data_IF_681198003669
#
_entry.id   IF_681198003669
#
_cell.length_a   1.000
_cell.length_b   1.000
_cell.length_c   1.000
_cell.angle_alpha   90.00
_cell.angle_beta   90.00
_cell.angle_gamma   90.00
#
_symmetry.space_group_name_H-M   'P 1'
#
loop_
_entity.id
_entity.type
_entity.pdbx_description
1 polymer ?
#
# COMPACT_ATOMS: atom_id res chain seq x y z
N UNK A 1 -3.59 -57.36 56.24
CA UNK A 1 -3.47 -55.56 56.52
C UNK A 1 -2.47 -55.33 55.81
N UNK A 2 -1.72 -54.24 54.60
CA UNK A 2 -0.76 -53.50 54.51
C UNK A 2 -1.84 -52.45 53.12
N UNK A 3 -2.42 -51.48 52.75
CA UNK A 3 -2.72 -51.25 51.65
C UNK A 3 -1.83 -50.55 50.84
N UNK A 4 -1.66 -50.57 49.42
CA UNK A 4 -0.86 -49.98 48.80
C UNK A 4 -1.34 -48.94 48.40
N UNK A 5 -0.48 -47.70 48.78
CA UNK A 5 -1.03 -46.31 48.82
C UNK A 5 -0.35 -46.23 46.97
N UNK A 6 -1.54 -46.15 46.06
CA UNK A 6 -1.46 -45.51 44.41
C UNK A 6 -1.66 -43.67 44.79
N UNK A 7 -0.62 -43.23 44.70
CA UNK A 7 -0.15 -41.63 44.30
C UNK A 7 -0.96 -41.27 43.00
N UNK A 8 -1.92 -41.25 42.76
CA UNK A 8 -2.73 -40.30 41.87
C UNK A 8 -2.33 -39.07 41.26
N UNK A 9 -1.43 -39.23 40.61
CA UNK A 9 -0.54 -37.50 40.28
C UNK A 9 -1.68 -37.25 39.54
N UNK A 10 -2.63 -36.48 39.55
CA UNK A 10 -3.44 -35.86 38.75
C UNK A 10 -3.13 -34.71 37.99
N UNK A 11 -2.32 -34.82 36.96
CA UNK A 11 -1.64 -33.54 36.27
C UNK A 11 -2.99 -32.71 35.66
N UNK A 12 -3.40 -31.76 36.47
CA UNK A 12 -4.74 -31.10 36.07
C UNK A 12 -3.47 -29.72 35.23
N UNK A 13 -3.18 -30.43 34.12
CA UNK A 13 -2.52 -29.09 33.21
C UNK A 13 -4.05 -27.92 33.01
N UNK A 14 -3.81 -27.54 33.97
CA UNK A 14 -4.42 -25.88 33.66
C UNK A 14 -4.17 -25.63 32.47
N UNK A 15 -4.40 -25.39 31.53
CA UNK A 15 -4.30 -24.71 30.26
C UNK A 15 -5.07 -23.13 31.05
N UNK A 16 -4.07 -22.49 31.34
CA UNK A 16 -3.51 -20.91 31.80
C UNK A 16 -3.48 -20.36 30.36
N UNK A 17 -4.59 -20.62 29.27
CA UNK A 17 -4.48 -19.47 28.56
C UNK A 17 -4.07 -18.17 29.37
N UNK A 18 -2.93 -17.91 29.42
CA UNK A 18 -2.35 -16.50 29.25
C UNK A 18 -3.03 -15.55 28.45
N UNK A 19 -4.00 -14.76 28.72
CA UNK A 19 -4.37 -13.43 28.00
C UNK A 19 -3.21 -12.66 28.08
N UNK A 20 -2.34 -12.88 26.81
CA UNK A 20 -1.49 -11.90 26.37
C UNK A 20 -1.81 -10.86 26.26
N UNK A 21 -0.95 -9.76 27.51
CA UNK A 21 -1.47 -8.31 27.52
C UNK A 21 -1.85 -7.60 26.42
N UNK A 22 -2.64 -6.77 26.02
CA UNK A 22 -2.63 -5.84 25.22
C UNK A 22 -1.35 -5.01 25.53
N UNK A 23 -0.79 -5.27 24.40
CA UNK A 23 0.39 -4.74 23.91
C UNK A 23 0.30 -2.84 23.67
N UNK A 24 0.49 -2.24 24.78
CA UNK A 24 0.42 -1.06 24.75
C UNK A 24 -0.50 -0.10 24.17
N UNK A 25 -1.77 -0.14 24.80
CA UNK A 25 -2.76 0.59 24.68
C UNK A 25 -2.72 1.72 24.41
N UNK A 26 -1.45 2.98 25.56
CA UNK A 26 -1.85 4.23 25.39
C UNK A 26 -0.75 4.69 24.34
N UNK A 27 0.00 3.91 23.83
CA UNK A 27 0.89 4.09 22.19
C UNK A 27 -0.43 4.63 21.40
N UNK A 28 -0.85 3.41 21.12
CA UNK A 28 -2.50 3.56 20.12
C UNK A 28 -3.19 4.84 20.57
N UNK A 29 -3.45 4.93 21.54
CA UNK A 29 -4.19 6.27 21.63
C UNK A 29 -3.62 7.16 21.77
N UNK A 30 -2.58 7.94 22.48
CA UNK A 30 -2.06 9.15 21.92
C UNK A 30 -1.30 8.95 20.81
N UNK A 31 -1.13 8.36 19.54
CA UNK A 31 -0.41 8.38 18.42
C UNK A 31 -1.50 8.48 17.36
N UNK A 32 -2.70 7.98 17.49
CA UNK A 32 -3.68 7.50 16.53
C UNK A 32 -5.08 8.36 15.67
N UNK A 33 -5.68 8.20 15.06
CA UNK A 33 -6.99 9.40 15.29
C UNK A 33 -7.75 8.37 15.93
N UNK A 34 -9.00 9.55 15.93
CA UNK A 34 -10.51 9.03 16.71
C UNK A 34 -11.15 8.45 15.66
N UNK A 35 -11.10 9.05 14.58
CA UNK A 35 -11.96 8.33 13.30
C UNK A 35 -11.51 7.42 12.65
N UNK A 36 -12.16 6.27 11.92
CA UNK A 36 -12.18 5.28 10.82
C UNK A 36 -11.66 5.78 9.44
N UNK A 37 -10.81 5.02 8.88
CA UNK A 37 -10.44 5.60 7.32
C UNK A 37 -11.64 5.53 6.30
N UNK A 38 -11.60 6.95 5.86
CA UNK A 38 -12.70 7.39 5.50
C UNK A 38 -12.24 7.21 3.57
N UNK A 39 -13.37 7.59 2.94
CA UNK A 39 -13.31 7.44 1.57
C UNK A 39 -13.80 8.46 0.73
N UNK A 40 -13.10 9.39 -0.47
CA UNK A 40 -13.44 10.68 -1.03
C UNK A 40 -13.36 9.72 -2.50
N UNK A 41 -14.64 9.58 -3.64
CA UNK A 41 -14.28 9.21 -5.01
C UNK A 41 -13.52 10.23 -5.77
N UNK A 42 -13.51 11.75 -5.39
CA UNK A 42 -12.77 12.42 -6.37
C UNK A 42 -11.79 13.77 -5.61
N UNK A 43 -11.01 13.46 -5.60
CA UNK A 43 -9.80 14.93 -5.37
C UNK A 43 -9.69 15.67 -6.34
N UNK A 44 -10.05 16.97 -5.94
CA UNK A 44 -9.46 18.28 -6.69
C UNK A 44 -8.20 18.44 -7.17
N UNK A 45 -8.12 19.09 -8.21
CA UNK A 45 -6.89 19.48 -9.00
C UNK A 45 -6.02 20.62 -7.84
N UNK A 46 -7.05 21.22 -7.29
CA UNK A 46 -6.01 21.88 -6.19
C UNK A 46 -5.24 21.24 -5.21
N UNK A 47 -5.92 20.13 -4.80
CA UNK A 47 -5.03 19.47 -3.91
C UNK A 47 -3.99 18.72 -4.64
N UNK A 48 -4.19 18.40 -5.67
CA UNK A 48 -3.35 17.88 -6.35
C UNK A 48 -1.92 18.62 -6.86
N UNK A 49 -1.92 20.05 -7.07
CA UNK A 49 -1.12 21.12 -7.36
C UNK A 49 -0.92 21.61 -5.67
N UNK A 50 -1.51 21.24 -4.49
CA UNK A 50 -0.63 21.56 -3.28
C UNK A 50 -0.09 20.19 -2.74
N UNK A 51 -0.38 19.06 -3.39
CA UNK A 51 0.57 17.96 -2.85
C UNK A 51 1.71 18.10 -3.42
N UNK A 52 1.86 18.41 -4.90
CA UNK A 52 3.71 18.61 -5.22
C UNK A 52 3.95 19.64 -5.70
N UNK A 53 5.50 19.20 -5.43
CA UNK A 53 6.49 20.48 -5.95
C UNK A 53 6.19 21.03 -7.12
N UNK A 54 5.85 22.04 -8.01
CA UNK A 54 6.41 22.27 -9.22
C UNK A 54 5.02 21.98 -10.06
N UNK A 55 3.72 21.84 -9.83
CA UNK A 55 2.68 21.49 -10.46
C UNK A 55 2.06 23.01 -10.88
N UNK A 56 1.88 23.31 -12.12
CA UNK A 56 1.41 24.62 -12.30
C UNK A 56 -0.81 24.62 -12.18
N UNK A 57 -1.07 25.62 -11.83
CA UNK A 57 -2.14 26.16 -11.91
C UNK A 57 -2.99 25.61 -13.38
N UNK A 58 -4.19 25.33 -12.89
CA UNK A 58 -4.66 24.75 -14.43
C UNK A 58 -4.80 26.09 -15.08
N UNK A 59 -5.08 25.66 -16.45
CA UNK A 59 -4.53 24.69 -17.37
C UNK A 59 -2.87 24.28 -17.01
N UNK A 60 -2.74 23.07 -16.79
CA UNK A 60 -0.98 22.34 -16.22
C UNK A 60 -0.16 22.19 -17.94
N UNK A 61 0.83 21.48 -17.65
CA UNK A 61 1.69 21.00 -18.71
C UNK A 61 0.82 19.12 -18.52
N UNK A 62 0.83 18.76 -19.91
CA UNK A 62 -0.08 18.05 -20.34
C UNK A 62 0.55 16.58 -19.32
N UNK A 63 1.25 16.47 -19.01
CA UNK A 63 1.90 15.34 -18.42
C UNK A 63 1.05 15.28 -16.41
N UNK A 64 1.52 16.22 -15.96
CA UNK A 64 0.77 16.44 -14.83
C UNK A 64 -1.04 16.42 -15.25
N UNK A 65 -1.50 16.72 -16.04
CA UNK A 65 -2.71 16.76 -16.39
C UNK A 65 -3.44 15.32 -16.50
N UNK A 66 -2.27 14.32 -17.22
CA UNK A 66 -2.63 12.82 -17.48
C UNK A 66 -2.21 12.15 -15.97
N UNK A 67 -1.17 12.53 -15.09
CA UNK A 67 -1.25 11.79 -13.71
C UNK A 67 -2.09 12.25 -13.06
N UNK A 68 -2.98 13.22 -13.21
CA UNK A 68 -3.91 13.79 -12.16
C UNK A 68 -5.14 12.95 -12.72
N UNK A 69 -5.64 13.39 -14.22
CA UNK A 69 -6.86 12.32 -14.66
C UNK A 69 -7.08 10.90 -14.50
N UNK A 70 -5.54 10.21 -14.49
CA UNK A 70 -5.60 8.84 -14.58
C UNK A 70 -5.51 7.98 -13.39
N UNK A 71 -4.93 9.01 -12.25
CA UNK A 71 -4.19 8.15 -10.76
C UNK A 71 -5.15 9.30 -10.04
N UNK A 72 -4.53 10.20 -9.82
CA UNK A 72 -4.98 11.09 -8.63
C UNK A 72 -6.52 11.67 -8.29
N UNK A 73 -7.01 11.70 -9.31
CA UNK A 73 -8.73 11.96 -9.15
C UNK A 73 -9.16 11.81 -8.86
N UNK A 74 -9.51 10.16 -9.30
CA UNK A 74 -10.77 9.14 -8.98
C UNK A 74 -10.08 7.68 -8.38
N UNK A 75 -8.29 7.59 -8.51
CA UNK A 75 -7.89 6.41 -7.69
C UNK A 75 -7.29 6.08 -6.82
N UNK A 76 -6.48 6.75 -6.25
CA UNK A 76 -5.90 7.32 -5.57
C UNK A 76 -6.31 6.98 -3.42
N UNK A 77 -7.44 7.41 -3.47
CA UNK A 77 -8.27 7.57 -2.55
C UNK A 77 -10.32 7.48 -2.40
N UNK A 78 -9.85 6.41 -4.11
CA UNK A 78 -11.85 6.12 -3.78
C UNK A 78 -12.02 5.09 -2.68
N UNK A 79 -11.22 4.69 -1.85
CA UNK A 79 -11.55 3.40 -1.40
C UNK A 79 -10.85 3.58 0.43
N UNK A 80 -10.15 4.69 0.48
CA UNK A 80 -9.53 4.84 1.73
C UNK A 80 -8.29 5.93 2.07
N UNK A 81 -8.42 6.96 2.87
CA UNK A 81 -6.76 7.38 3.25
C UNK A 81 -5.93 6.68 4.19
N UNK A 82 -6.07 5.54 4.76
CA UNK A 82 -5.54 4.95 5.18
C UNK A 82 -3.87 5.28 5.57
N UNK A 83 -3.18 5.52 4.08
CA UNK A 83 -1.98 6.26 4.18
C UNK A 83 -1.90 7.76 4.33
N UNK A 84 -2.63 7.84 4.13
CA UNK A 84 -2.49 10.01 4.31
C UNK A 84 -2.59 9.79 5.67
N UNK A 85 -3.69 9.20 6.60
CA UNK A 85 -3.81 8.96 7.87
C UNK A 85 -3.14 8.98 8.86
N UNK A 86 -2.10 7.26 8.57
CA UNK A 86 -1.04 6.65 9.51
C UNK A 86 0.29 7.72 8.81
N UNK A 87 0.87 8.30 7.41
CA UNK A 87 1.42 9.09 7.95
C UNK A 87 1.41 10.48 8.61
N UNK A 88 0.43 11.04 8.37
CA UNK A 88 -0.07 12.13 9.07
C UNK A 88 0.22 12.18 10.27
N UNK A 89 -0.26 11.56 11.06
CA UNK A 89 -0.03 10.99 12.03
C UNK A 89 1.05 10.97 12.81
N UNK A 90 1.74 9.91 12.32
CA UNK A 90 3.60 9.80 12.33
C UNK A 90 4.83 11.26 12.04
N UNK A 91 4.10 12.08 11.19
CA UNK A 91 4.38 13.32 11.11
C UNK A 91 4.07 14.22 11.93
N UNK A 92 2.91 14.27 12.63
CA UNK A 92 2.48 14.97 14.10
C UNK A 92 3.35 14.94 14.94
N UNK A 93 3.34 13.48 15.30
CA UNK A 93 3.96 12.47 16.47
C UNK A 93 5.69 12.80 16.35
N UNK A 94 6.21 13.10 15.20
CA UNK A 94 8.13 12.86 15.31
C UNK A 94 8.14 14.70 15.32
N UNK A 95 7.43 15.72 14.74
CA UNK A 95 7.50 17.14 14.43
C UNK A 95 6.40 17.82 15.36
N UNK A 96 6.21 17.39 16.71
CA UNK A 96 4.73 18.16 17.01
C UNK A 96 3.74 18.51 16.38
N UNK A 97 3.75 18.56 15.27
CA UNK A 97 2.50 19.18 14.18
C UNK A 97 3.23 19.04 13.00
N UNK A 98 1.94 18.89 11.84
CA UNK A 98 2.11 18.38 10.37
C UNK A 98 0.85 19.33 10.13
N UNK A 99 1.11 20.45 9.00
CA UNK A 99 0.20 21.02 8.09
C UNK A 99 -1.34 22.06 9.22
N UNK A 100 -0.30 22.44 9.94
CA UNK A 100 -1.34 22.67 10.91
C UNK A 100 -1.77 22.24 11.97
N UNK A 101 -1.65 21.01 12.20
CA UNK A 101 -2.23 19.93 13.44
C UNK A 101 -1.38 19.91 14.07
N UNK A 102 -1.53 19.46 15.31
CA UNK A 102 -0.80 19.38 16.50
C UNK A 102 -0.79 18.05 16.90
N UNK A 103 0.25 17.08 17.61
CA UNK A 103 0.08 15.89 18.40
C UNK A 103 -1.04 16.36 19.62
N UNK A 104 -1.43 15.10 19.84
CA UNK A 104 -2.00 13.89 19.30
C UNK A 104 -3.26 14.11 18.59
N UNK A 105 -3.24 13.00 17.56
CA UNK A 105 -4.10 13.38 16.61
C UNK A 105 -5.67 13.24 16.91
N UNK A 106 -5.53 12.37 18.09
CA UNK A 106 -6.83 11.28 18.69
C UNK A 106 -8.30 12.92 19.26
N UNK A 107 -7.13 14.09 19.55
CA UNK A 107 -8.10 15.22 19.75
C UNK A 107 -8.62 16.43 18.99
N UNK A 108 -8.76 15.41 17.50
CA UNK A 108 -9.36 15.98 16.34
C UNK A 108 -10.43 14.90 16.15
N UNK A 109 -12.03 15.53 15.84
CA UNK A 109 -12.87 14.79 16.30
C UNK A 109 -13.76 14.10 14.49
N UNK A 110 -13.99 13.50 14.75
CA UNK A 110 -14.49 12.53 13.18
C UNK A 110 -16.21 12.90 13.25
N UNK A 111 -16.92 12.74 12.54
CA UNK A 111 -18.36 12.50 12.50
C UNK A 111 -18.36 11.17 12.22
N UNK A 112 -19.66 10.39 12.06
CA UNK A 112 -19.89 9.05 12.12
C UNK A 112 -21.65 8.94 11.16
N UNK A 113 -21.37 8.61 10.71
CA UNK A 113 -22.43 8.11 9.96
C UNK A 113 -23.44 6.75 11.19
N UNK A 114 -23.97 7.42 11.95
CA UNK A 114 -25.04 6.15 12.61
C UNK A 114 -25.38 5.06 12.00
N UNK A 115 -25.06 3.97 11.61
CA UNK A 115 -25.67 2.91 10.79
C UNK A 115 -27.05 2.65 11.22
N UNK A 116 -27.80 3.24 10.05
CA UNK A 116 -29.13 2.90 10.07
C UNK A 116 -29.30 2.33 8.24
N UNK A 117 -29.74 0.65 8.87
CA UNK A 117 -30.23 -0.26 8.56
C UNK A 117 -29.16 -1.07 7.53
N UNK A 118 -29.36 -2.69 7.41
CA UNK A 118 -29.47 -3.48 6.51
C UNK A 118 -28.00 -3.63 5.49
N UNK A 119 -27.03 -3.34 5.27
CA UNK A 119 -25.86 -3.25 4.36
C UNK A 119 -25.02 -4.07 5.48
N UNK A 120 -24.13 -5.00 5.73
CA UNK A 120 -23.05 -5.60 6.09
C UNK A 120 -21.85 -5.21 5.37
N UNK A 121 -21.91 -4.56 4.56
CA UNK A 121 -21.07 -3.73 3.25
C UNK A 121 -19.89 -2.85 4.47
N UNK A 122 -18.33 -2.91 4.18
CA UNK A 122 -17.77 -1.74 5.52
C UNK A 122 -17.67 -0.65 4.97
N UNK A 123 -18.75 -0.26 4.01
CA UNK A 123 -18.01 0.63 3.10
C UNK A 123 -19.23 1.99 2.86
N UNK A 124 -20.10 1.86 4.14
CA UNK A 124 -21.45 3.17 4.23
C UNK A 124 -21.25 3.63 5.02
N UNK A 125 -19.99 3.10 6.37
CA UNK A 125 -20.36 3.97 7.99
C UNK A 125 -18.52 4.99 7.91
N UNK A 126 -18.47 5.38 6.97
CA UNK A 126 -17.08 6.36 7.37
C UNK A 126 -17.25 7.68 7.60
N UNK A 127 -17.07 8.59 8.37
CA UNK A 127 -17.17 9.68 8.21
C UNK A 127 -15.93 10.45 8.73
N UNK A 128 -15.24 10.69 7.74
CA UNK A 128 -13.59 11.26 8.27
C UNK A 128 -13.80 12.65 9.37
N UNK A 129 -12.67 13.15 9.34
CA UNK A 129 -12.25 14.16 10.09
C UNK A 129 -13.94 15.56 9.92
N UNK A 130 -14.11 15.86 10.89
CA UNK A 130 -15.03 16.98 10.89
C UNK A 130 -14.33 18.33 10.25
N UNK A 131 -12.90 19.04 10.76
CA UNK A 131 -12.74 20.10 10.05
C UNK A 131 -11.71 19.31 8.30
N UNK A 132 -13.27 20.25 7.31
CA UNK A 132 -12.53 20.04 5.90
C UNK A 132 -10.74 20.42 5.79
N UNK A 133 -10.60 21.01 6.69
CA UNK A 133 -8.70 21.62 6.64
C UNK A 133 -7.84 20.15 6.94
N UNK A 134 -8.15 19.43 8.13
CA UNK A 134 -7.86 18.50 8.58
C UNK A 134 -8.07 17.16 7.00
N UNK A 135 -8.93 17.17 6.48
CA UNK A 135 -9.59 16.43 5.32
C UNK A 135 -8.57 16.49 4.58
N UNK A 136 -8.39 18.01 4.07
CA UNK A 136 -7.64 18.26 2.73
C UNK A 136 -6.11 18.13 3.36
N UNK A 137 -5.48 18.51 4.31
CA UNK A 137 -4.36 18.02 4.79
C UNK A 137 -4.13 16.38 4.68
N UNK A 138 -4.64 15.33 5.61
CA UNK A 138 -4.80 13.72 5.02
C UNK A 138 -4.51 13.76 3.49
N UNK A 139 -5.58 14.40 2.56
CA UNK A 139 -5.38 14.01 1.23
C UNK A 139 -4.25 14.41 0.80
N UNK A 140 -3.31 15.45 0.95
CA UNK A 140 -2.42 16.09 0.48
C UNK A 140 -1.30 14.63 1.00
N UNK A 141 -1.45 15.01 1.99
CA UNK A 141 -0.14 13.75 2.28
C UNK A 141 -0.27 11.97 2.02
N UNK A 142 -2.06 12.02 1.88
CA UNK A 142 -2.18 10.25 1.34
C UNK A 142 -1.66 10.49 -0.47
N UNK A 143 -1.31 11.87 -0.74
CA UNK A 143 -0.89 11.98 -2.60
C UNK A 143 0.55 11.79 -2.51
N UNK A 144 1.44 12.02 -1.28
CA UNK A 144 2.56 11.86 -1.30
C UNK A 144 2.99 10.25 -1.59
N UNK A 145 2.19 9.15 -1.63
CA UNK A 145 2.43 7.99 -2.39
C UNK A 145 2.95 7.45 -3.58
N UNK A 146 2.78 8.62 -4.31
CA UNK A 146 2.76 8.65 -5.56
C UNK A 146 3.85 9.89 -6.48
N UNK A 147 4.68 10.35 -5.30
CA UNK A 147 5.81 11.02 -5.39
C UNK A 147 7.22 10.50 -5.53
N UNK A 148 8.02 11.29 -6.53
CA UNK A 148 9.08 10.51 -7.20
C UNK A 148 9.93 9.40 -6.10
N UNK A 149 10.57 10.72 -5.07
CA UNK A 149 11.14 9.61 -3.92
C UNK A 149 10.73 8.31 -3.24
N UNK A 150 9.40 8.53 -3.32
CA UNK A 150 8.58 6.99 -2.83
C UNK A 150 8.71 6.36 -3.81
N UNK A 151 8.22 6.29 -4.95
CA UNK A 151 8.51 5.51 -6.03
C UNK A 151 9.78 5.17 -5.85
N UNK A 152 10.35 5.71 -6.25
CA UNK A 152 12.23 5.21 -6.03
C UNK A 152 12.91 4.26 -5.32
N UNK A 153 12.11 4.85 -4.02
CA UNK A 153 12.28 3.96 -2.89
C UNK A 153 12.05 2.28 -2.90
N UNK A 154 10.49 2.46 -3.49
CA UNK A 154 9.66 1.18 -3.83
C UNK A 154 10.78 0.49 -4.47
N UNK A 155 11.19 0.78 -5.81
CA UNK A 155 11.61 0.43 -7.05
C UNK A 155 13.30 -0.22 -6.56
N UNK A 156 13.56 0.60 -5.77
CA UNK A 156 14.68 -0.29 -4.90
C UNK A 156 14.47 -1.51 -3.85
N UNK A 157 13.78 -1.23 -3.08
CA UNK A 157 13.14 -2.43 -2.18
C UNK A 157 12.55 -3.57 -3.45
N UNK A 158 12.20 -3.13 -4.18
CA UNK A 158 11.60 -4.74 -5.15
C UNK A 158 13.14 -5.03 -5.82
N UNK A 159 14.05 -3.87 -6.30
CA UNK A 159 15.32 -4.29 -6.88
C UNK A 159 16.24 -5.58 -6.19
N UNK A 160 16.29 -5.82 -4.88
CA UNK A 160 16.94 -6.10 -3.73
C UNK A 160 16.29 -7.49 -3.48
N UNK A 161 15.02 -7.72 -4.40
CA UNK A 161 14.09 -8.88 -3.70
C UNK A 161 13.62 -9.17 -2.94
N UNK A 162 13.31 -7.62 -1.27
CA UNK A 162 13.12 -7.73 -0.19
C UNK A 162 11.27 -7.41 0.30
N UNK A 163 10.75 -7.28 -1.30
CA UNK A 163 9.29 -6.61 -0.71
C UNK A 163 8.55 -7.60 -0.58
N UNK A 164 9.01 -8.45 -0.32
CA UNK A 164 8.01 -9.88 0.44
C UNK A 164 8.58 -10.76 1.32
N UNK A 165 9.43 -10.46 1.78
CA UNK A 165 10.30 -10.98 2.72
C UNK A 165 10.22 -10.28 4.36
N UNK A 166 8.71 -11.06 4.90
CA UNK A 166 9.02 -10.18 6.08
C UNK A 166 9.94 -10.48 7.33
N UNK A 167 10.81 -10.84 7.07
CA UNK A 167 12.40 -10.94 8.23
C UNK A 167 13.06 -9.70 7.70
N UNK A 168 12.75 -9.42 6.43
CA UNK A 168 13.65 -7.81 6.24
C UNK A 168 12.15 -6.95 7.02
N UNK A 169 11.01 -6.81 6.62
CA UNK A 169 10.06 -5.90 7.37
C UNK A 169 10.49 -5.93 8.67
N UNK A 170 10.66 -6.80 9.53
CA UNK A 170 10.66 -7.08 11.03
C UNK A 170 12.12 -6.20 11.37
N UNK A 171 13.24 -6.46 10.33
CA UNK A 171 14.23 -5.67 10.41
C UNK A 171 14.53 -4.61 10.21
N UNK A 172 13.92 -3.92 9.15
CA UNK A 172 13.07 -2.14 8.75
C UNK A 172 12.92 -2.17 9.74
N UNK A 173 12.03 -2.19 9.90
CA UNK A 173 11.46 -1.65 11.45
C UNK A 173 11.85 -1.32 12.62
N UNK A 174 12.57 -2.31 13.20
CA UNK A 174 13.31 -2.14 14.33
C UNK A 174 14.52 -1.25 13.96
N UNK A 175 15.13 -1.10 12.54
CA UNK A 175 16.17 -0.36 12.11
C UNK A 175 15.50 1.21 12.19
N UNK A 176 14.29 1.68 11.77
CA UNK A 176 14.01 2.69 11.85
C UNK A 176 13.51 3.33 12.90
N UNK A 177 13.05 2.73 13.57
CA UNK A 177 12.09 2.53 14.97
C UNK A 177 13.50 3.30 15.85
N UNK A 178 14.60 2.69 15.33
CA UNK A 178 15.40 2.80 16.70
C UNK A 178 16.34 4.14 16.25
N UNK A 179 16.44 4.84 15.50
CA UNK A 179 16.75 6.18 14.40
C UNK A 179 15.91 7.08 14.58
N UNK A 180 14.29 6.90 15.28
CA UNK A 180 13.61 8.08 15.26
C UNK A 180 13.15 8.39 14.24
N UNK A 181 12.74 7.12 13.33
CA UNK A 181 12.55 7.33 11.87
C UNK A 181 11.26 6.91 11.48
N UNK A 182 10.27 6.91 12.59
CA UNK A 182 9.04 6.03 12.64
C UNK A 182 8.43 5.30 11.24
N UNK A 183 8.69 4.06 11.04
CA UNK A 183 7.73 3.67 9.84
C UNK A 183 6.77 3.76 9.45
N UNK A 184 6.33 3.00 8.43
CA UNK A 184 4.61 2.86 7.89
C UNK A 184 4.83 1.77 7.07
N UNK A 185 4.03 0.61 7.34
CA UNK A 185 4.05 -0.57 6.74
C UNK A 185 2.74 -0.87 5.58
N UNK A 186 3.10 -0.60 4.50
CA UNK A 186 2.72 -1.26 3.07
C UNK A 186 2.25 -2.66 2.94
N UNK A 187 1.11 -3.14 3.19
CA UNK A 187 1.09 -4.44 2.60
C UNK A 187 -0.02 -4.67 1.65
N UNK A 188 -0.17 -5.60 0.78
CA UNK A 188 -0.98 -5.88 -0.61
C UNK A 188 -1.61 -7.37 -0.07
N UNK A 189 -2.79 -7.53 -1.14
CA UNK A 189 -3.18 -9.00 -0.65
C UNK A 189 -2.22 -9.74 -1.05
N UNK A 190 -2.17 -9.32 -2.52
CA UNK A 190 -1.14 -10.11 -3.75
C UNK A 190 -0.25 -8.93 -4.43
N UNK A 191 0.31 -9.86 -5.25
CA UNK A 191 0.99 -8.99 -6.67
C UNK A 191 0.45 -7.51 -7.80
N UNK A 192 -1.28 -8.43 -7.74
CA UNK A 192 -1.99 -7.57 -8.42
C UNK A 192 -2.40 -6.30 -7.82
N UNK A 193 -2.03 -5.05 -9.17
CA UNK A 193 -2.46 -3.78 -8.90
C UNK A 193 -3.79 -3.61 -8.30
N UNK A 194 -4.83 -4.62 -9.03
CA UNK A 194 -6.40 -4.69 -8.83
C UNK A 194 -6.25 -5.08 -7.67
N UNK A 195 -5.88 -6.02 -6.68
CA UNK A 195 -6.12 -6.87 -5.33
C UNK A 195 -6.08 -5.92 -3.78
N UNK A 196 -5.45 -4.66 -4.27
CA UNK A 196 -5.67 -4.00 -3.28
C UNK A 196 -4.50 -3.99 -2.32
N UNK A 197 -3.94 -2.66 -1.58
CA UNK A 197 -3.59 -2.04 -0.53
C UNK A 197 -3.39 -1.69 0.33
N UNK A 198 -2.71 -1.72 1.26
CA UNK A 198 -3.25 -1.40 3.12
C UNK A 198 -1.79 -0.73 3.68
N UNK A 199 -2.21 0.42 4.61
CA UNK A 199 -1.04 0.65 5.35
C UNK A 199 -1.46 0.84 6.89
N UNK A 200 -0.45 0.56 7.40
CA UNK A 200 -0.48 0.04 9.20
C UNK A 200 1.11 0.65 9.88
N UNK A 201 0.28 1.30 11.09
CA UNK A 201 1.86 2.23 11.75
C UNK A 201 2.46 1.30 12.57
N UNK A 202 3.51 0.38 12.63
CA UNK A 202 4.21 -0.48 13.57
C UNK A 202 4.57 0.41 14.76
N UNK A 203 3.83 0.04 15.79
CA UNK A 203 4.72 0.22 16.93
C UNK A 203 5.77 -0.68 17.80
N UNK A 204 5.68 -1.79 17.78
CA UNK A 204 6.21 -2.81 18.32
C UNK A 204 6.75 -3.96 18.42
N UNK A 205 7.49 -4.24 18.20
CA UNK A 205 8.28 -5.63 17.75
C UNK A 205 8.74 -6.73 18.94
N UNK A 206 8.56 -8.14 18.42
CA UNK A 206 8.55 -9.17 19.44
C UNK A 206 9.08 -9.87 18.67
N UNK A 207 10.49 -11.00 18.82
CA UNK A 207 11.31 -11.87 18.42
C UNK A 207 10.59 -13.12 19.69
N UNK A 208 10.21 -14.00 19.12
CA UNK A 208 9.60 -15.20 19.80
C UNK A 208 10.48 -16.44 19.63
N UNK A 209 11.72 -16.34 18.54
CA UNK A 209 12.04 -17.33 17.93
C UNK A 209 11.88 -17.68 17.25
N UNK A 210 10.82 -18.70 16.51
CA UNK A 210 10.18 -19.35 15.78
C UNK A 210 9.69 -18.82 15.04
N UNK A 211 9.18 -17.79 15.45
CA UNK A 211 7.82 -16.51 15.08
C UNK A 211 8.55 -15.26 15.83
N UNK A 212 8.37 -14.31 14.52
CA UNK A 212 8.17 -12.94 15.42
C UNK A 212 6.76 -12.06 14.78
N UNK A 213 6.88 -11.18 15.45
CA UNK A 213 5.52 -10.13 15.26
C UNK A 213 5.90 -8.37 15.29
N UNK A 214 5.54 -7.70 14.29
CA UNK A 214 5.25 -6.76 14.69
C UNK A 214 3.89 -6.04 14.41
N UNK A 215 3.63 -5.52 16.17
CA UNK A 215 2.76 -4.89 16.10
C UNK A 215 1.83 -3.84 15.66
N UNK A 216 0.97 -3.35 15.18
CA UNK A 216 0.29 -2.44 14.81
C UNK A 216 -1.11 -1.64 15.02
N UNK A 217 -0.92 -0.20 14.36
CA UNK A 217 -2.22 0.43 14.35
C UNK A 217 -2.89 0.04 12.96
N UNK A 218 -4.35 -0.07 12.83
CA UNK A 218 -4.76 -0.55 11.43
C UNK A 218 -5.84 0.79 11.84
N UNK A 219 -5.30 1.96 10.34
CA UNK A 219 -6.58 3.10 10.50
C UNK A 219 -7.96 2.21 10.14
N UNK A 220 -8.13 1.52 9.62
CA UNK A 220 -10.11 0.95 9.86
C UNK A 220 -10.35 0.16 10.40
N UNK A 221 -9.56 0.65 11.90
CA UNK A 221 -9.82 0.18 13.30
C UNK A 221 -9.21 1.15 14.52
N UNK A 222 -10.31 2.48 14.67
CA UNK A 222 -10.22 3.27 15.53
C UNK A 222 -9.73 2.52 16.96
N UNK A 223 -8.94 3.07 17.78
CA UNK A 223 -9.04 2.30 19.41
C UNK A 223 -9.96 3.08 20.15
N UNK A 224 -11.09 4.12 19.50
CA UNK A 224 -11.81 5.39 19.78
C UNK A 224 -13.45 5.02 19.59
N UNK A 225 -13.42 3.81 19.10
CA UNK A 225 -14.68 4.27 18.21
C UNK A 225 -15.36 2.55 18.11
N UNK A 226 -16.67 2.69 17.76
CA UNK A 226 -17.46 1.38 17.53
C UNK A 226 -17.41 0.78 16.29
N UNK A 227 -16.64 -0.24 15.80
CA UNK A 227 -17.26 -1.18 14.77
C UNK A 227 -16.53 -2.30 15.75
N UNK A 228 -16.77 -3.35 15.01
CA UNK A 228 -17.06 -4.94 15.57
C UNK A 228 -15.92 -5.10 16.05
N UNK A 229 -14.61 -4.77 16.08
CA UNK A 229 -13.74 -5.05 16.42
C UNK A 229 -12.51 -3.87 17.17
N UNK A 230 -12.91 -2.37 17.02
CA UNK A 230 -12.49 -1.47 16.98
C UNK A 230 -10.80 -1.18 18.58
N UNK A 231 -11.98 -1.37 19.95
CA UNK A 231 -10.77 -1.41 20.94
C UNK A 231 -10.38 -3.32 21.05
N UNK A 232 -11.16 -4.14 20.89
CA UNK A 232 -10.51 -5.11 21.16
C UNK A 232 -9.63 -5.85 20.51
N UNK A 233 -9.49 -5.42 19.10
CA UNK A 233 -8.42 -5.49 18.26
C UNK A 233 -6.99 -5.22 18.76
N UNK A 234 -7.00 -4.21 19.57
CA UNK A 234 -5.97 -3.76 20.44
C UNK A 234 -5.76 -4.18 22.16
N UNK A 235 -6.61 -4.69 22.13
CA UNK A 235 -6.44 -5.13 23.36
C UNK A 235 -6.57 -7.00 23.73
N UNK A 236 -7.26 -7.47 23.05
CA UNK A 236 -6.41 -8.79 22.63
C UNK A 236 -5.38 -9.12 22.08
N UNK A 237 -4.89 -8.81 21.81
CA UNK A 237 -3.04 -8.22 21.25
C UNK A 237 -3.47 -8.95 20.44
N UNK A 238 -4.26 -9.34 19.32
CA UNK A 238 -4.56 -9.26 18.05
C UNK A 238 -3.55 -8.59 16.28
N UNK A 239 -3.78 -7.10 16.74
CA UNK A 239 -3.23 -6.29 16.10
C UNK A 239 -1.77 -6.64 15.62
N UNK A 240 -1.41 -7.93 15.19
CA UNK A 240 0.43 -8.23 14.65
C UNK A 240 0.37 -8.45 13.23
N UNK A 241 1.16 -8.38 12.56
CA UNK A 241 1.76 -9.20 11.45
C UNK A 241 2.72 -10.30 12.01
N UNK A 242 2.20 -11.33 11.83
CA UNK A 242 2.78 -12.64 12.30
C UNK A 242 3.88 -12.96 11.05
N UNK A 243 4.96 -13.39 11.57
CA UNK A 243 5.95 -13.85 10.41
C UNK A 243 7.37 -14.97 11.14
N UNK A 244 7.42 -16.05 10.12
CA UNK A 244 7.77 -17.17 10.65
C UNK A 244 9.15 -17.09 9.86
N UNK A 245 9.99 -17.26 11.06
CA UNK A 245 11.17 -16.60 11.23
C UNK A 245 12.57 -17.35 10.19
N UNK A 246 12.28 -18.94 9.88
CA UNK A 246 12.98 -19.55 8.78
C UNK A 246 12.79 -19.27 7.90
N UNK A 247 11.40 -18.87 7.07
CA UNK A 247 10.81 -18.84 6.07
C UNK A 247 10.36 -17.33 5.63
N UNK A 248 10.41 -16.43 6.12
CA UNK A 248 10.25 -15.09 6.06
C UNK A 248 8.70 -15.03 5.28
N UNK A 249 7.80 -16.13 5.71
CA UNK A 249 6.68 -15.91 5.24
C UNK A 249 5.67 -15.26 6.36
N UNK A 250 5.31 -14.18 5.59
CA UNK A 250 4.01 -13.27 6.58
C UNK A 250 2.35 -13.39 6.23
N UNK A 251 1.62 -13.06 7.42
CA UNK A 251 0.57 -13.05 7.70
C UNK A 251 -0.15 -12.13 8.72
N UNK A 252 -1.33 -11.35 7.90
CA UNK A 252 -2.28 -10.14 8.65
C UNK A 252 -3.67 -10.24 8.74
N UNK A 253 -4.67 -10.57 9.76
CA UNK A 253 -6.01 -10.47 9.54
C UNK A 253 -6.65 -9.45 9.16
N UNK A 254 -7.00 -9.11 7.44
CA UNK A 254 -7.71 -7.83 7.78
C UNK A 254 -9.26 -7.71 7.93
N UNK A 255 -9.55 -8.94 8.37
CA UNK A 255 -11.12 -9.19 8.66
C UNK A 255 -11.12 -8.76 9.95
N UNK A 256 -12.25 -9.48 10.65
CA UNK A 256 -12.75 -9.13 12.16
C UNK A 256 -12.33 -10.49 12.96
N UNK A 257 -12.10 -9.99 14.48
CA UNK A 257 -12.33 -11.33 15.30
C UNK A 257 -13.25 -12.18 15.28
N UNK A 258 -13.59 -12.16 14.68
CA UNK A 258 -15.25 -12.94 14.44
C UNK A 258 -15.44 -13.58 12.87
N UNK A 259 -14.50 -13.01 12.27
CA UNK A 259 -14.61 -13.32 10.70
C UNK A 259 -12.92 -13.18 9.68
N UNK A 260 -12.21 -13.92 10.45
CA UNK A 260 -10.72 -13.32 10.00
C UNK A 260 -10.54 -14.02 8.44
N UNK A 261 -9.94 -12.57 8.16
CA UNK A 261 -9.42 -12.82 6.43
C UNK A 261 -8.01 -12.34 6.03
N UNK A 262 -7.03 -13.36 5.90
CA UNK A 262 -5.70 -13.47 5.87
C UNK A 262 -5.33 -12.73 4.71
N UNK A 263 -4.32 -11.62 5.03
CA UNK A 263 -3.04 -11.38 3.81
C UNK A 263 -2.04 -11.81 4.04
N UNK A 264 -1.20 -12.25 3.09
CA UNK A 264 -0.29 -12.97 3.08
C UNK A 264 0.97 -12.69 1.76
N UNK A 265 2.13 -13.22 2.85
CA UNK A 265 3.24 -13.03 1.37
C UNK A 265 4.56 -13.93 2.11
N UNK A 266 5.41 -14.64 1.31
CA UNK A 266 6.26 -14.97 1.05
C UNK A 266 7.57 -14.70 -0.15
N UNK A 267 9.03 -14.74 0.28
CA UNK A 267 9.82 -14.58 -1.08
C UNK A 267 9.58 -14.36 -1.80
N UNK A 268 8.69 -15.70 -2.32
CA UNK A 268 8.69 -16.49 -3.60
C UNK A 268 7.13 -15.92 -4.11
N UNK A 269 6.30 -15.47 -3.39
CA UNK A 269 4.56 -15.32 -3.95
C UNK A 269 3.58 -14.85 -3.25
N UNK A 270 2.83 -14.08 -3.28
CA UNK A 270 1.62 -13.24 -2.55
C UNK A 270 1.92 -11.70 -2.11
N UNK A 271 1.88 -11.19 -1.61
CA UNK A 271 1.49 -9.80 -1.49
C UNK A 271 3.39 -9.75 -0.80
N UNK A 272 2.85 -7.97 -1.24
CA UNK A 272 4.18 -7.35 -0.57
C UNK A 272 4.12 -7.16 0.50
N UNK A 273 5.17 -6.80 1.76
CA UNK A 273 4.84 -6.32 3.19
C UNK A 273 6.31 -5.56 3.33
N UNK A 274 6.32 -3.74 3.40
CA UNK A 274 7.28 -3.59 2.84
C UNK A 274 7.20 -2.17 4.11
N UNK A 275 8.65 -1.98 4.41
CA UNK A 275 8.60 -0.52 5.69
C UNK A 275 8.91 0.17 5.33
N UNK A 276 8.81 1.37 5.32
CA UNK A 276 8.60 3.16 4.39
C UNK A 276 9.26 3.65 5.61
N UNK A 277 10.84 4.10 5.82
CA UNK A 277 10.48 5.21 6.68
C UNK A 277 9.79 6.25 6.88
N UNK A 278 9.56 7.28 7.74
CA UNK A 278 8.64 8.41 7.21
C UNK A 278 9.90 9.66 6.88
N UNK A 279 10.80 9.67 6.59
CA UNK A 279 11.84 10.35 5.71
C UNK A 279 11.43 10.31 4.78
N UNK A 280 11.02 9.31 3.46
CA UNK A 280 10.28 8.67 2.73
C UNK A 280 9.07 8.93 2.58
N UNK A 281 7.40 8.27 2.80
CA UNK A 281 6.40 8.54 3.27
C UNK A 281 5.68 10.25 3.63
N UNK A 282 6.19 10.37 4.48
CA UNK A 282 5.80 11.88 4.98
C UNK A 282 6.98 12.87 3.70
N UNK A 283 7.54 12.72 3.13
CA UNK A 283 8.26 13.72 2.21
C UNK A 283 7.54 14.44 1.42
N UNK A 284 6.96 16.07 1.39
CA UNK A 284 6.21 16.26 0.30
C UNK A 284 7.59 16.30 -0.89
N UNK A 285 7.48 15.95 -2.49
CA UNK A 285 8.34 16.03 -3.56
C UNK A 285 7.71 16.44 -4.88
N UNK A 286 8.09 16.20 -5.55
CA UNK A 286 7.68 16.27 -7.22
C UNK A 286 6.85 14.91 -7.79
N UNK A 287 6.13 15.16 -8.73
CA UNK A 287 5.90 14.19 -9.60
C UNK A 287 7.26 13.53 -9.85
N UNK A 288 6.88 12.09 -10.65
CA UNK A 288 8.04 11.14 -11.14
C UNK A 288 8.51 11.66 -12.34
N UNK A 289 7.92 12.62 -13.14
CA UNK A 289 8.25 12.97 -14.62
C UNK A 289 8.55 14.36 -14.36
N UNK A 290 8.44 14.77 -13.34
CA UNK A 290 8.93 16.45 -12.78
C UNK A 290 10.04 17.18 -13.54
N UNK A 291 10.53 16.41 -13.60
CA UNK A 291 12.21 16.93 -14.00
C UNK A 291 13.02 16.35 -15.39
N UNK A 292 13.10 16.68 -16.58
CA UNK A 292 14.04 15.80 -17.13
C UNK A 292 15.44 15.06 -16.42
N UNK A 293 15.08 14.31 -15.87
CA UNK A 293 16.25 13.87 -15.23
C UNK A 293 17.25 13.03 -15.82
N UNK A 294 18.19 13.39 -15.89
CA UNK A 294 19.18 13.08 -16.72
C UNK A 294 19.22 10.77 -16.53
N UNK A 295 18.72 10.10 -17.67
CA UNK A 295 17.92 9.22 -17.86
C UNK A 295 18.17 8.03 -17.57
N UNK A 296 19.15 8.04 -16.46
CA UNK A 296 19.29 6.95 -15.32
C UNK A 296 18.46 7.28 -13.73
N UNK A 297 17.65 8.53 -13.73
CA UNK A 297 17.07 8.59 -12.84
C UNK A 297 15.88 8.80 -13.45
N UNK A 298 15.36 9.12 -13.99
CA UNK A 298 14.14 9.17 -15.05
C UNK A 298 13.20 7.72 -14.04
N UNK A 299 12.15 8.56 -13.77
CA UNK A 299 10.76 7.27 -13.28
C UNK A 299 9.87 7.47 -14.76
N UNK A 300 9.86 6.72 -15.53
CA UNK A 300 9.01 6.11 -16.61
C UNK A 300 7.67 5.60 -16.39
N UNK A 301 6.43 5.99 -16.64
CA UNK A 301 5.23 5.32 -15.89
C UNK A 301 4.58 4.43 -17.61
N UNK A 302 3.23 3.80 -17.01
CA UNK A 302 3.08 2.80 -17.61
C UNK A 302 1.53 3.15 -17.51
N UNK A 303 0.45 3.19 -18.45
CA UNK A 303 -0.88 2.98 -18.21
C UNK A 303 -1.56 2.19 -19.18
N UNK A 304 -2.40 1.57 -18.50
CA UNK A 304 -3.05 0.44 -18.85
C UNK A 304 -4.73 1.01 -18.62
N UNK A 305 -5.49 0.71 -20.01
CA UNK A 305 -7.24 0.70 -20.06
C UNK A 305 -7.85 -0.81 -20.16
N UNK A 306 -9.03 -0.82 -20.25
CA UNK A 306 -9.67 -1.55 -20.64
C UNK A 306 -9.78 -2.74 -19.66
N UNK A 307 -10.46 -4.44 -20.82
CA UNK A 307 -10.08 -5.45 -20.03
C UNK A 307 -8.51 -5.84 -20.46
N UNK A 308 -8.16 -5.24 -19.77
CA UNK A 308 -6.11 -5.85 -20.61
C UNK A 308 -5.60 -6.38 -19.65
N UNK A 309 -5.01 -7.47 -19.78
CA UNK A 309 -3.90 -8.30 -19.00
C UNK A 309 -2.89 -8.22 -19.70
N UNK A 310 -1.71 -7.79 -18.75
CA UNK A 310 -0.39 -7.81 -18.82
C UNK A 310 0.54 -9.05 -19.27
N UNK A 311 1.10 -9.49 -19.99
CA UNK A 311 1.51 -10.99 -19.65
C UNK A 311 3.00 -10.54 -19.35
N UNK A 312 4.05 -9.59 -19.83
CA UNK A 312 4.81 -9.79 -19.60
C UNK A 312 5.67 -8.32 -20.20
N UNK A 313 6.83 -7.47 -19.21
CA UNK A 313 7.24 -6.28 -19.85
C UNK A 313 9.00 -6.85 -19.99
N UNK A 314 9.31 -6.61 -21.31
CA UNK A 314 10.78 -6.36 -21.40
C UNK A 314 11.33 -5.62 -21.88
N UNK A 315 13.00 -5.36 -21.07
CA UNK A 315 13.81 -4.13 -21.39
C UNK A 315 14.26 -4.76 -23.55
N UNK A 316 15.47 -3.86 -23.87
CA UNK A 316 15.63 -4.14 -25.22
C UNK A 316 16.89 -5.29 -24.82
N UNK A 317 17.74 -5.65 -23.63
CA UNK A 317 18.23 -6.10 -23.72
C UNK A 317 17.71 -7.53 -23.47
N UNK A 318 16.57 -7.99 -23.62
CA UNK A 318 15.77 -9.19 -23.30
C UNK A 318 15.20 -9.33 -21.97
N UNK A 319 15.84 -9.08 -21.04
CA UNK A 319 15.75 -9.04 -19.44
C UNK A 319 14.06 -8.91 -19.69
N UNK A 320 13.21 -9.99 -19.27
CA UNK A 320 11.76 -9.65 -18.75
C UNK A 320 11.30 -10.18 -17.00
N UNK A 321 10.26 -8.90 -16.98
CA UNK A 321 9.37 -9.21 -16.31
C UNK A 321 8.01 -9.84 -16.40
N UNK A 322 7.47 -11.07 -15.77
CA UNK A 322 6.43 -11.79 -16.05
C UNK A 322 5.48 -11.35 -15.27
N UNK A 323 4.12 -11.55 -15.77
CA UNK A 323 3.24 -10.59 -14.94
C UNK A 323 1.76 -11.98 -15.23
N UNK A 324 2.25 -12.90 -14.61
CA UNK A 324 0.73 -14.28 -14.93
C UNK A 324 0.19 -14.67 -13.46
N UNK A 325 -0.90 -14.80 -14.02
CA UNK A 325 -2.05 -15.32 -12.54
C UNK A 325 -1.40 -16.18 -11.63
N UNK A 326 -0.53 -16.69 -11.74
CA UNK A 326 -0.04 -18.28 -11.48
C UNK A 326 1.27 -17.95 -10.18
N UNK A 327 1.11 -16.37 -9.90
CA UNK A 327 2.25 -16.18 -8.70
C UNK A 327 3.81 -16.16 -8.77
N UNK A 328 4.22 -16.64 -9.97
CA UNK A 328 5.73 -16.55 -10.29
C UNK A 328 5.96 -15.38 -11.47
N UNK A 329 5.59 -14.33 -10.88
CA UNK A 329 6.15 -13.45 -11.23
C UNK A 329 7.57 -12.51 -11.67
N UNK A 330 8.13 -13.67 -11.40
CA UNK A 330 9.63 -13.66 -11.18
C UNK A 330 9.76 -14.43 -12.37
N UNK A 331 10.50 -13.65 -13.55
CA UNK A 331 11.60 -14.67 -14.24
C UNK A 331 12.59 -15.41 -13.56
N UNK A 332 12.77 -16.72 -13.73
CA UNK A 332 13.18 -17.76 -12.58
C UNK A 332 14.77 -17.65 -13.22
N UNK A 333 15.02 -17.28 -14.08
CA UNK A 333 16.73 -16.75 -14.45
C UNK A 333 17.18 -15.69 -13.80
N UNK A 334 17.80 -15.45 -13.27
CA UNK A 334 17.89 -14.17 -12.26
C UNK A 334 18.70 -12.89 -13.34
N UNK A 335 19.68 -13.87 -14.25
CA UNK A 335 20.28 -12.87 -15.46
C UNK A 335 19.32 -12.28 -16.24
N UNK A 336 17.91 -13.48 -16.66
CA UNK A 336 17.04 -12.70 -17.48
C UNK A 336 15.91 -12.02 -17.08
N UNK A 337 16.11 -11.52 -16.02
CA UNK A 337 14.78 -10.68 -14.66
C UNK A 337 14.92 -9.26 -14.88
N UNK A 338 13.63 -8.68 -15.18
CA UNK A 338 13.80 -7.37 -14.98
C UNK A 338 13.36 -7.02 -13.70
N UNK A 339 14.23 -6.03 -13.34
CA UNK A 339 13.72 -6.09 -11.40
C UNK A 339 13.96 -4.19 -11.48
N UNK A 340 13.87 -3.74 -12.62
CA UNK A 340 13.61 -1.80 -12.52
C UNK A 340 12.08 -1.96 -12.96
N UNK A 341 11.21 -2.68 -12.94
CA UNK A 341 9.52 -2.42 -13.11
C UNK A 341 8.65 -3.00 -12.09
N UNK A 342 8.03 -2.44 -11.58
CA UNK A 342 6.99 -2.70 -10.69
C UNK A 342 5.38 -2.06 -10.84
N UNK A 343 4.32 -2.71 -11.26
CA UNK A 343 3.29 -2.29 -10.86
C UNK A 343 3.15 -1.72 -9.12
N UNK A 344 2.18 -0.45 -9.78
CA UNK A 344 2.13 0.64 -8.31
C UNK A 344 0.55 0.29 -8.22
N UNK A 345 0.37 -0.08 -6.69
CA UNK A 345 -0.82 0.01 -6.44
C UNK A 345 -0.98 1.09 -5.50
N UNK A 346 -1.96 1.80 -5.68
CA UNK A 346 -2.36 2.86 -4.82
C UNK A 346 -2.86 1.93 -3.17
N UNK A 347 -2.54 2.87 -2.10
CA UNK A 347 -2.40 2.11 -0.94
C UNK A 347 -3.60 3.10 -0.35
N UNK A 348 -4.53 2.17 0.25
CA UNK A 348 -6.40 2.19 0.86
C UNK A 348 -7.00 1.80 -0.34
N UNK A 349 -6.84 0.60 -1.25
CA UNK A 349 -7.36 0.16 -2.10
C UNK A 349 -7.66 -1.30 -1.21
N UNK A 350 -8.83 -1.33 -0.86
CA UNK A 350 -8.99 -2.34 -0.85
C UNK A 350 -9.84 -3.60 -2.14
N UNK A 351 -9.49 -4.94 -2.44
CA UNK A 351 -9.77 -5.55 -3.50
C UNK A 351 -11.29 -5.57 -4.13
N UNK A 352 -11.52 -4.95 -4.89
CA UNK A 352 -12.18 -4.84 -5.81
C UNK A 352 -13.37 -6.06 -6.32
N UNK A 353 -14.64 -6.33 -5.24
CA UNK A 353 -15.30 -7.16 -5.39
C UNK A 353 -16.14 -7.25 -6.95
N UNK A 354 -15.58 -6.97 -7.96
CA UNK A 354 -16.48 -6.79 -9.19
C UNK A 354 -15.40 -6.05 -10.28
N UNK A 355 -15.56 -7.03 -11.37
CA UNK A 355 -14.44 -6.58 -13.06
C UNK A 355 -15.15 -5.21 -13.26
N UNK A 356 -14.59 -4.14 -12.47
CA UNK A 356 -14.01 -2.50 -12.88
C UNK A 356 -13.43 -2.58 -13.63
N UNK A 357 -13.20 -2.41 -15.09
CA UNK A 357 -12.02 -2.48 -16.11
C UNK A 357 -10.53 -2.28 -16.07
N UNK A 358 -9.84 -2.66 -16.04
CA UNK A 358 -8.36 -2.39 -15.21
C UNK A 358 -8.24 -1.12 -15.95
N UNK A 359 -7.52 -0.66 -14.82
CA UNK A 359 -6.88 1.01 -15.09
C UNK A 359 -5.48 0.85 -14.17
N UNK A 360 -4.48 -0.39 -14.86
CA UNK A 360 -3.02 -0.18 -14.04
C UNK A 360 -2.22 0.76 -14.19
N UNK A 361 -1.42 1.07 -13.20
CA UNK A 361 -0.20 1.76 -13.60
C UNK A 361 1.33 0.69 -13.30
N UNK A 362 2.28 0.70 -14.04
CA UNK A 362 3.25 0.21 -13.61
C UNK A 362 4.36 1.57 -13.97
N UNK A 363 5.23 1.48 -12.83
CA UNK A 363 6.17 2.60 -12.91
C UNK A 363 7.60 1.65 -13.16
N UNK A 364 8.29 2.40 -13.64
CA UNK A 364 9.89 1.67 -14.04
C UNK A 364 10.99 2.64 -14.37
N UNK A 365 11.81 2.20 -13.71
CA UNK A 365 13.27 2.95 -14.47
C UNK A 365 14.30 2.71 -15.37
N UNK A 366 15.11 3.03 -16.29
CA UNK A 366 15.91 2.98 -17.45
C UNK A 366 15.91 4.19 -18.36
N UNK A 367 16.80 3.90 -18.77
CA UNK A 367 17.52 4.96 -20.31
C UNK A 367 16.60 4.33 -21.46
N UNK A 368 16.25 3.61 -21.39
CA UNK A 368 15.54 2.44 -22.41
C UNK A 368 14.06 1.92 -22.43
N UNK A 369 13.20 2.23 -23.72
CA UNK A 369 12.10 1.79 -23.38
C UNK A 369 11.36 0.17 -23.19
N UNK A 370 10.84 0.13 -22.40
CA UNK A 370 10.25 -0.89 -22.45
C UNK A 370 8.76 -1.70 -23.23
N UNK A 371 9.20 -2.98 -23.94
CA UNK A 371 8.17 -3.99 -24.41
C UNK A 371 7.11 -4.41 -24.22
N UNK A 372 5.69 -4.43 -24.18
CA UNK A 372 5.05 -4.65 -23.59
C UNK A 372 3.73 -5.72 -24.15
N UNK A 373 3.90 -6.75 -23.78
CA UNK A 373 2.81 -7.89 -24.18
C UNK A 373 1.76 -7.89 -23.42
N UNK A 374 0.28 -8.38 -23.93
CA UNK A 374 -0.54 -7.89 -23.09
C UNK A 374 -1.86 -8.37 -23.93
N UNK A 375 -2.74 -9.15 -23.54
CA UNK A 375 -4.15 -9.53 -24.09
C UNK A 375 -4.98 -8.87 -23.93
N UNK A 376 -5.81 -8.11 -24.84
CA UNK A 376 -7.41 -6.90 -24.21
C UNK A 376 -8.48 -7.95 -25.01
N UNK A 377 -9.68 -7.34 -24.28
CA UNK A 377 -11.15 -7.86 -25.03
C UNK A 377 -11.72 -6.70 -24.43
N UNK A 378 -11.97 -6.17 -26.09
CA UNK A 378 -13.20 -4.72 -25.99
C UNK A 378 -12.08 -3.96 -26.08
N UNK A 379 -12.83 -2.64 -26.25
CA UNK A 379 -11.81 -1.85 -25.67
C UNK A 379 -10.72 -1.23 -24.87
N UNK A 380 -9.31 -1.22 -25.65
CA UNK A 380 -8.17 -0.99 -24.13
C UNK A 380 -7.69 0.13 -25.22
N UNK A 381 -6.78 0.33 -23.79
CA UNK A 381 -5.48 1.45 -24.41
C UNK A 381 -4.29 1.25 -23.78
N UNK A 382 -3.56 1.54 -24.11
CA UNK A 382 -2.15 1.34 -23.38
C UNK A 382 -0.74 2.31 -23.61
N UNK A 383 -0.45 3.44 -22.68
CA UNK A 383 -0.24 4.26 -22.74
C UNK A 383 1.47 4.31 -22.02
N UNK A 384 2.33 4.74 -22.31
CA UNK A 384 3.65 4.86 -21.82
C UNK A 384 4.44 6.58 -22.16
N UNK A 385 4.55 6.95 -20.51
CA UNK A 385 5.16 8.29 -20.77
C UNK A 385 6.87 8.32 -20.06
N UNK A 386 7.33 8.10 -21.38
CA UNK A 386 8.84 7.98 -21.53
C UNK A 386 9.80 8.82 -22.12
N UNK A 387 10.48 9.55 -21.36
CA UNK A 387 11.91 10.59 -21.78
C UNK A 387 10.96 12.09 -22.41
N UNK A 388 10.05 12.33 -21.50
CA UNK A 388 9.10 13.67 -21.55
C UNK A 388 8.32 13.46 -22.81
N UNK A 389 7.64 12.07 -23.10
CA UNK A 389 7.00 12.11 -24.61
C UNK A 389 6.02 10.80 -24.35
N UNK A 390 4.72 11.30 -24.26
CA UNK A 390 3.66 10.31 -24.58
C UNK A 390 3.43 9.27 -25.69
N UNK A 391 3.32 8.04 -25.71
CA UNK A 391 3.53 7.31 -26.55
C UNK A 391 1.96 6.02 -26.16
N UNK A 392 0.99 6.27 -27.23
CA UNK A 392 -0.13 5.73 -26.60
C UNK A 392 -0.37 4.63 -27.83
N UNK A 393 -1.46 3.53 -27.75
CA UNK A 393 -1.95 2.54 -28.42
C UNK A 393 -3.27 2.49 -28.22
N UNK A 394 -4.28 2.20 -28.92
CA UNK A 394 -5.34 2.25 -28.71
C UNK A 394 -6.71 1.08 -29.72
N UNK A 395 -7.29 0.72 -28.91
CA UNK A 395 -8.02 -0.66 -30.38
C UNK A 395 -9.01 -1.16 -29.42
N UNK A 396 -9.30 -1.96 -29.95
CA UNK A 396 -10.74 -2.93 -29.40
C UNK A 396 -9.78 -4.60 -30.05
N UNK A 397 -10.17 -5.38 -28.62
CA UNK A 397 -8.93 -6.57 -28.24
C UNK A 397 -9.96 -7.92 -28.40
N UNK A 398 -10.10 -8.69 -29.01
CA UNK A 398 -10.48 -9.90 -29.31
C UNK A 398 -9.78 -10.85 -28.31
N UNK A 399 -9.18 -10.52 -27.46
CA UNK A 399 -8.17 -11.48 -26.76
C UNK A 399 -7.16 -12.20 -27.18
N UNK A 400 -6.79 -11.66 -28.08
CA UNK A 400 -5.28 -12.15 -29.01
C UNK A 400 -4.28 -11.26 -28.21
N UNK A 401 -2.94 -11.78 -28.40
CA UNK A 401 -1.88 -11.27 -27.71
C UNK A 401 -1.66 -10.11 -28.69
N UNK A 402 -1.46 -9.08 -27.78
CA UNK A 402 -0.76 -7.99 -28.33
C UNK A 402 0.59 -7.41 -28.13
N UNK A 403 1.19 -6.16 -28.88
CA UNK A 403 2.06 -5.84 -28.18
C UNK A 403 2.50 -4.33 -28.38
N UNK A 404 3.14 -3.45 -27.32
CA UNK A 404 3.16 -2.00 -27.64
C UNK A 404 4.92 -1.91 -27.34
N UNK A 405 5.57 -1.25 -28.20
CA UNK A 405 6.96 -0.57 -27.96
C UNK A 405 6.98 0.80 -28.63
N UNK A 406 7.30 1.90 -27.65
CA UNK A 406 7.76 3.06 -28.26
C UNK A 406 8.11 3.56 -29.11
N UNK A 407 7.98 3.19 -30.88
CA UNK A 407 8.28 3.51 -31.59
C UNK A 407 8.37 5.01 -31.71
N UNK A 408 8.89 5.88 -32.54
CA UNK A 408 8.88 7.14 -32.69
C UNK A 408 7.37 7.50 -33.67
N UNK A 409 7.09 6.05 -34.39
CA UNK A 409 6.03 6.73 -35.20
C UNK A 409 4.28 6.59 -34.06
N UNK A 410 5.05 6.31 -33.24
CA UNK A 410 3.50 6.22 -31.92
C UNK A 410 3.27 7.26 -31.44
N UNK A 411 4.02 8.24 -31.52
CA UNK A 411 4.09 9.83 -30.48
C UNK A 411 2.53 10.54 -31.28
N UNK A 412 1.92 10.56 -30.40
CA UNK A 412 0.66 11.74 -30.44
C UNK A 412 1.15 12.92 -29.70
N UNK A 413 1.13 13.58 -30.33
CA UNK A 413 1.72 15.28 -30.37
C UNK A 413 0.50 16.05 -29.96
#
# INVERSE_FOLDING_TARGET
>A
MKRGLILLVIFTTVLFQQKAPAQDPNWVKENTWYFDNFVKDVLPWSIFRETYIGVAPAPSGDFDQIFYDQIFKTKLASTGHCYGMDVLAMLMMKNGGYLGYCHPPYVYSGSYASRTTSDPTPSDDILGPNDPNLQTAIEMVHGYQINHSFLMFLLDVLAIGKSRDGRYTFQQVNYYLAKNDPPVISITKSVSPADGGHVLIPFFTKDMGGTKRIYVYDPNRSYYEPGNDGKDFYTTAINYIDIVSATGAWKYNMGTFGSPVYWSGNPGADGNCIAIPLSIAGKKDRLPQSLLADGSYALNTIFIYGDVKVKQIADLSGKKKMLNDVGTDLEPCDDQRLTTVMPFIPMGVPPSSGETKSQDMYVFRGSDPVKISFTAVGEYKVGMLFHGHYYEVSGKGNGELLNFQPLEENIKK
#
